data_IF_165387705483
#
_entry.id   IF_165387705483
#
_cell.length_a   1.000
_cell.length_b   1.000
_cell.length_c   1.000
_cell.angle_alpha   90.00
_cell.angle_beta   90.00
_cell.angle_gamma   90.00
#
_symmetry.space_group_name_H-M   'P 1'
#
loop_
_entity.id
_entity.type
_entity.pdbx_description
1 polymer ?
#
# COMPACT_ATOMS: atom_id res chain seq x y z
N UNK A 1 9.98 21.39 -9.10
CA UNK A 1 8.81 20.85 -9.79
C UNK A 1 8.39 19.56 -9.89
N UNK A 2 9.77 18.65 -10.65
CA UNK A 2 9.70 17.09 -10.27
C UNK A 2 9.45 16.49 -9.49
N UNK A 3 10.15 16.61 -8.04
CA UNK A 3 10.07 16.33 -7.60
C UNK A 3 9.17 16.30 -6.31
N UNK A 4 8.05 17.81 -6.36
CA UNK A 4 6.76 17.84 -5.51
C UNK A 4 5.51 16.68 -6.64
N UNK A 5 5.95 16.60 -8.09
CA UNK A 5 4.88 16.18 -8.36
C UNK A 5 4.97 14.42 -8.14
N UNK A 6 6.29 14.00 -8.36
CA UNK A 6 6.62 12.57 -7.49
C UNK A 6 6.12 12.61 -6.42
N UNK A 7 6.50 13.32 -4.96
CA UNK A 7 5.65 12.79 -3.90
C UNK A 7 4.05 13.07 -3.97
N UNK A 8 3.62 13.69 -5.09
CA UNK A 8 1.93 14.21 -4.79
C UNK A 8 1.04 12.93 -5.94
N UNK A 9 2.03 11.93 -6.22
CA UNK A 9 1.91 11.15 -7.26
C UNK A 9 1.84 9.93 -5.90
N UNK A 10 2.90 9.50 -5.35
CA UNK A 10 3.08 8.50 -4.66
C UNK A 10 2.08 8.58 -3.74
N UNK A 11 1.47 9.95 -2.95
CA UNK A 11 0.24 9.86 -2.26
C UNK A 11 -0.65 9.55 -2.82
N UNK A 12 -1.04 9.91 -4.05
CA UNK A 12 -2.46 9.58 -4.54
C UNK A 12 -2.34 8.02 -5.14
N UNK A 13 -1.40 7.09 -4.95
CA UNK A 13 -1.36 5.90 -5.54
C UNK A 13 -1.04 4.98 -4.24
N UNK A 14 -0.45 5.91 -2.93
CA UNK A 14 -1.03 4.88 -1.63
C UNK A 14 -2.02 5.22 -1.18
N UNK A 15 -2.82 6.05 -1.85
CA UNK A 15 -4.41 6.79 -1.08
C UNK A 15 -5.18 5.71 -1.64
N UNK A 16 -5.17 5.46 -3.16
CA UNK A 16 -6.04 4.60 -3.72
C UNK A 16 -6.07 3.00 -3.43
N UNK A 17 -4.19 2.80 -3.41
CA UNK A 17 -4.25 1.24 -2.93
C UNK A 17 -4.76 0.69 -1.24
N UNK A 18 -4.72 1.90 -0.64
CA UNK A 18 -5.19 1.81 1.11
C UNK A 18 -6.92 1.76 0.62
N UNK A 19 -7.28 2.30 -0.25
CA UNK A 19 -8.75 2.59 -0.29
C UNK A 19 -9.51 0.94 -0.92
N UNK A 20 -8.74 0.58 -2.12
CA UNK A 20 -8.83 -0.66 -2.62
C UNK A 20 -8.71 -1.69 -1.49
N UNK A 21 -7.82 -1.60 -0.87
CA UNK A 21 -7.49 -2.63 -0.02
C UNK A 21 -8.66 -2.91 1.16
N UNK A 22 -9.13 -1.46 1.95
CA UNK A 22 -10.21 -1.39 2.93
C UNK A 22 -11.30 -1.98 2.19
N UNK A 23 -11.66 -1.63 0.89
CA UNK A 23 -13.04 -2.00 0.37
C UNK A 23 -12.88 -3.80 0.64
N UNK A 24 -11.93 -4.19 -0.32
CA UNK A 24 -11.63 -5.44 -0.44
C UNK A 24 -11.45 -6.28 1.06
N UNK A 25 -10.94 -5.64 1.98
CA UNK A 25 -10.92 -6.37 3.80
C UNK A 25 -12.43 -6.58 4.18
N UNK A 26 -13.17 -4.89 3.65
CA UNK A 26 -14.44 -5.60 3.99
C UNK A 26 -15.45 -6.63 3.69
N UNK A 27 -15.38 -6.62 2.30
CA UNK A 27 -16.11 -7.55 1.33
C UNK A 27 -15.34 -9.20 1.64
N UNK A 28 -14.35 -8.94 1.76
CA UNK A 28 -13.85 -10.58 2.12
C UNK A 28 -13.53 -11.01 3.62
N UNK A 29 -13.76 -9.93 4.79
CA UNK A 29 -13.72 -10.96 6.11
C UNK A 29 -14.95 -10.23 6.75
N UNK A 30 -14.97 -8.84 6.93
CA UNK A 30 -16.04 -8.40 7.73
C UNK A 30 -17.53 -8.25 6.90
N UNK A 31 -17.92 -8.01 5.85
CA UNK A 31 -18.98 -7.87 6.06
C UNK A 31 -20.71 -9.45 5.60
N UNK A 32 -21.58 -8.83 6.18
CA UNK A 32 -22.29 -10.03 6.29
C UNK A 32 -23.31 -10.59 4.72
N UNK A 33 -23.11 -11.29 4.57
CA UNK A 33 -23.67 -11.62 2.91
C UNK A 33 -24.92 -11.56 2.65
N UNK A 34 -26.13 -10.93 3.18
CA UNK A 34 -27.16 -9.58 2.74
C UNK A 34 -26.40 -8.37 2.33
N UNK A 35 -25.75 -7.79 3.14
CA UNK A 35 -25.31 -6.61 2.95
C UNK A 35 -24.39 -6.24 1.64
N UNK A 36 -23.55 -7.45 1.58
CA UNK A 36 -22.39 -7.59 0.88
C UNK A 36 -22.40 -7.53 -0.82
N UNK A 37 -23.86 -7.90 -0.92
CA UNK A 37 -23.63 -7.71 -2.96
C UNK A 37 -24.03 -6.47 -3.31
N UNK A 38 -25.30 -5.40 -2.34
CA UNK A 38 -25.61 -3.96 -2.14
C UNK A 38 -24.37 -3.49 -2.08
N UNK A 39 -23.54 -3.38 -0.67
CA UNK A 39 -22.04 -2.30 -0.66
C UNK A 39 -21.33 -2.78 -1.37
N UNK A 40 -20.71 -3.98 -2.12
CA UNK A 40 -19.96 -4.51 -3.46
C UNK A 40 -20.36 -3.64 -4.49
N UNK A 41 -21.84 -3.39 -4.94
CA UNK A 41 -22.01 -2.93 -6.34
C UNK A 41 -21.65 -1.57 -6.12
N UNK A 42 -21.56 -0.75 -5.16
CA UNK A 42 -21.84 0.68 -4.77
C UNK A 42 -20.50 1.03 -4.71
N UNK A 43 -19.45 -0.07 -4.25
CA UNK A 43 -17.64 0.47 -3.65
C UNK A 43 -17.06 0.19 -5.03
N UNK A 44 -17.80 -1.18 -5.96
CA UNK A 44 -17.11 -1.19 -6.96
C UNK A 44 -16.80 0.26 -7.85
N UNK A 45 -17.43 1.14 -8.04
CA UNK A 45 -17.26 2.19 -8.90
C UNK A 45 -16.16 3.05 -8.07
N UNK A 46 -16.41 3.01 -6.78
CA UNK A 46 -15.11 3.82 -6.17
C UNK A 46 -13.98 2.87 -6.33
N UNK A 47 -13.89 0.96 -6.57
CA UNK A 47 -12.25 0.76 -6.17
C UNK A 47 -11.78 0.75 -8.02
N UNK A 48 -12.73 1.17 -8.60
CA UNK A 48 -12.44 0.93 -10.55
C UNK A 48 -11.88 2.55 -10.03
N UNK A 49 -12.48 4.16 -9.70
CA UNK A 49 -11.83 4.67 -10.03
C UNK A 49 -10.47 4.79 -9.16
N UNK A 50 -10.46 4.39 -7.99
CA UNK A 50 -9.23 3.83 -7.25
C UNK A 50 -8.18 3.46 -8.00
N UNK A 51 -8.54 1.61 -8.76
CA UNK A 51 -7.68 1.17 -9.73
C UNK A 51 -6.86 1.62 -10.78
N UNK A 52 -7.94 2.67 -11.47
CA UNK A 52 -7.60 3.56 -12.36
C UNK A 52 -6.48 4.72 -12.04
N UNK A 53 -6.54 5.34 -10.80
CA UNK A 53 -5.49 6.36 -10.31
C UNK A 53 -4.37 5.19 -9.79
N UNK A 54 -4.85 4.42 -9.50
CA UNK A 54 -3.43 3.54 -8.71
C UNK A 54 -2.31 3.33 -10.44
N UNK A 55 -3.12 2.86 -11.21
CA UNK A 55 -2.67 2.64 -12.63
C UNK A 55 -1.93 3.56 -13.18
N UNK A 56 -2.95 4.59 -13.46
CA UNK A 56 -2.19 5.81 -13.91
C UNK A 56 -0.74 6.17 -13.09
N UNK A 57 -0.82 6.50 -11.29
CA UNK A 57 -0.06 7.14 -10.79
C UNK A 57 1.55 6.16 -10.92
N UNK A 58 0.80 4.48 -10.74
CA UNK A 58 2.32 3.94 -11.11
C UNK A 58 2.95 3.96 -12.47
N UNK A 59 2.49 4.53 -13.43
CA UNK A 59 2.55 4.84 -14.68
C UNK A 59 3.52 5.84 -14.78
N UNK A 60 2.67 7.17 -14.29
CA UNK A 60 3.10 8.24 -14.05
C UNK A 60 4.62 8.85 -13.48
N UNK A 61 4.73 7.82 -12.26
CA UNK A 61 5.86 7.40 -11.31
C UNK A 61 7.10 7.38 -12.29
N UNK A 62 6.88 6.06 -12.62
CA UNK A 62 8.41 5.44 -13.96
C UNK A 62 8.92 6.57 -14.97
N UNK A 63 7.34 7.61 -15.05
CA UNK A 63 8.00 8.73 -15.92
C UNK A 63 8.58 9.55 -15.43
N UNK A 64 8.41 9.71 -14.38
CA UNK A 64 8.76 11.18 -14.07
C UNK A 64 10.44 10.60 -13.23
N UNK A 65 10.31 9.43 -12.78
CA UNK A 65 11.52 8.48 -12.19
C UNK A 65 12.48 8.52 -13.31
N UNK A 66 12.42 8.37 -14.67
CA UNK A 66 13.04 8.50 -15.97
C UNK A 66 13.75 10.20 -15.54
N UNK A 67 12.69 11.11 -15.72
CA UNK A 67 12.90 12.44 -15.66
C UNK A 67 13.90 13.17 -14.37
N UNK A 68 13.65 12.43 -13.16
CA UNK A 68 15.09 12.45 -12.21
C UNK A 68 15.92 12.03 -12.15
N UNK A 69 16.32 11.29 -13.14
CA UNK A 69 17.71 10.51 -13.51
C UNK A 69 18.07 11.08 -14.81
N UNK A 70 17.54 11.44 -15.84
CA UNK A 70 17.88 12.32 -16.44
C UNK A 70 18.07 13.71 -16.74
N UNK A 71 17.86 14.27 -17.77
CA UNK A 71 18.14 15.95 -17.53
C UNK A 71 16.58 16.93 -17.28
N UNK A 72 15.50 16.38 -16.59
CA UNK A 72 14.04 17.02 -16.48
C UNK A 72 12.95 16.27 -17.37
N UNK A 73 11.86 17.83 -17.66
CA UNK A 73 10.98 17.25 -18.02
C UNK A 73 10.79 16.21 -19.32
N UNK A 74 12.23 16.68 -20.16
CA UNK A 74 11.83 16.06 -21.63
C UNK A 74 12.14 14.99 -21.35
N UNK A 75 12.66 14.60 -20.12
CA UNK A 75 13.25 12.89 -20.37
C UNK A 75 12.35 12.33 -20.06
N UNK A 76 11.06 12.79 -19.13
CA UNK A 76 9.89 12.01 -18.71
C UNK A 76 9.04 11.39 -19.73
N UNK A 77 9.36 12.23 -20.99
CA UNK A 77 8.31 11.19 -21.93
C UNK A 77 8.90 10.34 -22.81
N UNK A 78 10.36 10.27 -22.64
CA UNK A 78 11.47 9.92 -23.54
C UNK A 78 11.51 8.10 -23.46
N UNK A 79 11.14 7.26 -24.22
CA UNK A 79 10.88 6.01 -24.85
C UNK A 79 11.89 5.48 -24.11
N UNK A 80 13.49 6.02 -24.76
CA UNK A 80 15.03 5.57 -24.40
C UNK A 80 14.82 5.67 -22.99
N UNK A 81 14.68 6.73 -22.28
CA UNK A 81 14.81 6.84 -20.95
C UNK A 81 13.82 5.55 -20.20
N UNK A 82 12.98 5.53 -20.46
CA UNK A 82 11.98 4.37 -20.11
C UNK A 82 12.57 3.03 -19.78
N UNK A 83 13.22 2.97 -20.67
CA UNK A 83 13.88 1.54 -21.43
C UNK A 83 14.88 1.39 -20.37
N UNK A 84 15.94 2.82 -20.09
CA UNK A 84 17.50 2.87 -19.23
C UNK A 84 16.33 2.82 -17.58
N UNK A 85 15.37 3.23 -17.24
CA UNK A 85 15.26 3.15 -15.96
C UNK A 85 14.50 1.49 -15.51
N UNK A 86 13.78 0.92 -16.65
CA UNK A 86 13.11 -0.04 -16.70
C UNK A 86 14.74 -1.61 -16.09
N UNK A 87 16.09 -1.07 -16.75
CA UNK A 87 16.94 -2.01 -16.28
C UNK A 87 17.45 -1.85 -15.11
N UNK A 88 17.22 -0.92 -14.55
CA UNK A 88 17.19 -0.79 -13.44
C UNK A 88 16.67 -1.75 -12.00
N UNK A 89 17.56 -1.83 -10.90
CA UNK A 89 16.60 -2.55 -9.68
C UNK A 89 15.31 -2.06 -9.69
N UNK A 90 15.27 -0.73 -9.32
CA UNK A 90 13.87 -0.12 -9.22
C UNK A 90 13.07 -0.17 -10.75
N UNK A 91 13.33 -0.15 -11.71
CA UNK A 91 12.37 -0.69 -12.96
C UNK A 91 11.79 -1.86 -12.87
N UNK A 92 12.58 -3.01 -12.45
CA UNK A 92 12.55 -4.75 -12.45
C UNK A 92 11.33 -4.43 -11.04
N UNK A 93 11.21 -3.97 -10.08
CA UNK A 93 10.21 -3.95 -9.06
C UNK A 93 8.82 -3.37 -9.81
N UNK A 94 9.06 -2.24 -9.94
CA UNK A 94 8.14 -1.07 -10.17
C UNK A 94 7.18 -1.68 -11.34
N UNK A 95 7.83 -2.53 -12.19
CA UNK A 95 7.01 -3.20 -13.51
C UNK A 95 6.35 -4.13 -13.15
N UNK A 96 6.52 -5.00 -11.95
CA UNK A 96 5.40 -5.52 -11.68
C UNK A 96 4.65 -4.88 -10.57
N UNK A 97 5.14 -3.62 -10.07
CA UNK A 97 3.70 -3.07 -9.49
C UNK A 97 2.91 -2.61 -10.44
N UNK A 98 3.32 -1.99 -11.85
CA UNK A 98 2.55 -1.80 -12.72
C UNK A 98 1.65 -2.64 -13.33
N UNK A 99 2.09 -4.06 -13.58
CA UNK A 99 0.93 -5.00 -13.88
C UNK A 99 0.28 -5.57 -12.83
N UNK A 100 0.29 -5.45 -11.48
CA UNK A 100 -0.40 -5.68 -10.47
C UNK A 100 -1.83 -4.73 -10.63
N UNK A 101 -1.32 -3.13 -10.79
CA UNK A 101 -2.18 -2.38 -11.02
C UNK A 101 -2.98 -2.71 -12.11
N UNK A 102 -2.43 -2.95 -13.15
CA UNK A 102 -3.24 -3.23 -14.24
C UNK A 102 -4.17 -4.70 -14.16
N UNK A 103 -3.47 -5.86 -13.31
CA UNK A 103 -4.57 -7.02 -13.07
C UNK A 103 -5.63 -6.39 -12.51
N UNK A 104 -5.26 -5.97 -11.35
CA UNK A 104 -6.35 -4.91 -10.19
C UNK A 104 -7.33 -3.98 -10.96
N UNK A 105 -7.29 -3.71 -11.82
CA UNK A 105 -8.00 -2.73 -12.83
C UNK A 105 -8.71 -3.65 -13.72
N UNK A 106 -8.54 -4.35 -14.80
CA UNK A 106 -9.07 -5.75 -15.07
C UNK A 106 -10.09 -6.04 -14.19
N UNK A 107 -9.69 -6.49 -12.80
CA UNK A 107 -10.35 -7.63 -11.65
C UNK A 107 -11.92 -6.84 -11.56
N UNK A 108 -11.71 -5.36 -11.29
CA UNK A 108 -12.09 -4.65 -10.99
C UNK A 108 -13.51 -3.97 -12.32
N UNK A 109 -13.08 -4.18 -13.27
CA UNK A 109 -13.90 -4.35 -14.73
C UNK A 109 -14.89 -5.75 -15.48
N UNK A 110 -14.21 -6.40 -14.89
CA UNK A 110 -14.62 -7.81 -15.18
C UNK A 110 -15.59 -8.43 -14.18
N UNK A 111 -15.28 -7.87 -12.58
CA UNK A 111 -15.73 -8.19 -11.33
C UNK A 111 -16.35 -9.68 -11.03
N UNK A 112 -15.14 -10.38 -10.96
CA UNK A 112 -15.67 -12.10 -10.60
C UNK A 112 -15.93 -12.39 -9.15
N UNK A 113 -16.82 -13.37 -9.35
CA UNK A 113 -17.53 -13.83 -7.65
C UNK A 113 -17.00 -13.70 -6.84
N UNK A 114 -15.44 -13.80 -6.81
CA UNK A 114 -14.40 -13.51 -6.04
C UNK A 114 -13.91 -12.33 -5.75
N UNK A 115 -14.07 -11.24 -6.51
CA UNK A 115 -13.27 -10.39 -6.34
C UNK A 115 -12.76 -9.53 -4.97
N UNK A 116 -13.52 -9.79 -4.03
CA UNK A 116 -13.08 -8.87 -2.65
C UNK A 116 -12.12 -9.69 -2.38
N UNK A 117 -11.85 -11.19 -2.43
CA UNK A 117 -10.71 -11.59 -1.65
C UNK A 117 -9.94 -11.88 -3.12
N UNK A 118 -9.73 -11.81 -3.85
CA UNK A 118 -8.33 -11.59 -5.17
C UNK A 118 -8.11 -9.68 -5.27
N UNK A 119 -8.89 -9.07 -5.09
CA UNK A 119 -8.00 -7.84 -4.39
C UNK A 119 -7.62 -7.59 -3.57
N UNK A 120 -8.23 -8.32 -2.00
CA UNK A 120 -7.20 -8.37 -1.28
C UNK A 120 -5.71 -9.25 -1.17
N UNK A 121 -5.56 -10.15 -2.28
CA UNK A 121 -4.49 -10.76 -1.95
C UNK A 121 -3.52 -9.85 -3.50
N UNK A 122 -4.16 -9.04 -3.94
CA UNK A 122 -3.43 -8.46 -5.31
C UNK A 122 -2.57 -6.98 -4.30
N UNK A 123 -3.29 -6.42 -3.30
CA UNK A 123 -2.96 -5.44 -3.13
C UNK A 123 -2.16 -5.88 -1.59
N UNK A 124 -2.41 -7.17 -1.12
CA UNK A 124 -1.25 -7.91 -0.13
C UNK A 124 0.33 -8.07 -1.08
N UNK A 125 0.21 -8.35 -2.19
CA UNK A 125 1.13 -8.52 -3.37
C UNK A 125 2.40 -7.32 -3.64
N UNK A 126 1.21 -5.94 -4.16
CA UNK A 126 1.69 -4.43 -4.11
C UNK A 126 2.19 -3.93 -3.07
N UNK A 127 2.05 -4.38 -1.92
CA UNK A 127 2.52 -3.58 -0.62
C UNK A 127 3.87 -4.21 -0.66
N UNK A 128 3.95 -5.51 -0.57
CA UNK A 128 5.18 -6.35 -0.26
C UNK A 128 6.13 -6.10 -1.26
N UNK A 129 5.79 -5.87 -2.72
CA UNK A 129 7.02 -5.27 -3.83
C UNK A 129 7.10 -4.03 -3.44
N UNK A 130 6.19 -2.72 -2.67
CA UNK A 130 6.65 -1.58 -2.62
C UNK A 130 7.56 -1.52 -1.17
N UNK A 131 7.84 -2.77 -0.21
CA UNK A 131 8.50 -2.56 0.84
C UNK A 131 9.88 -3.31 0.38
N UNK A 132 10.20 -3.67 -0.84
CA UNK A 132 10.92 -4.28 -1.25
C UNK A 132 11.80 -2.98 -2.49
N UNK A 133 10.87 -2.35 -2.70
CA UNK A 133 11.53 -1.09 -3.53
C UNK A 133 12.44 -0.25 -1.99
N UNK A 134 12.25 -0.43 -1.09
CA UNK A 134 13.72 0.58 0.02
C UNK A 134 14.54 -0.23 0.86
N UNK A 135 14.18 -1.39 0.43
CA UNK A 135 15.40 -2.12 0.67
C UNK A 135 16.39 -2.81 -0.33
N UNK A 136 16.00 -3.07 -1.72
CA UNK A 136 16.99 -3.72 -2.42
C UNK A 136 18.73 -2.98 -2.31
N UNK A 137 18.67 -2.10 -2.15
CA UNK A 137 19.42 -1.19 -2.40
C UNK A 137 20.66 -1.12 -1.13
N UNK A 138 20.59 -1.64 0.50
CA UNK A 138 21.12 -1.36 1.42
C UNK A 138 21.44 -2.62 2.71
N UNK A 139 20.87 -3.54 2.79
CA UNK A 139 21.31 -4.84 3.38
C UNK A 139 21.25 -6.20 2.57
N UNK A 140 22.62 -6.65 2.30
CA UNK A 140 22.23 -8.46 2.13
C UNK A 140 22.03 -9.17 3.45
N UNK A 141 20.97 -9.65 3.99
CA UNK A 141 21.02 -10.58 4.60
C UNK A 141 19.82 -10.43 5.70
N UNK A 142 19.79 -11.38 6.96
CA UNK A 142 18.53 -11.92 7.60
C UNK A 142 17.61 -10.41 8.40
N UNK A 143 18.65 -9.50 8.56
CA UNK A 143 18.03 -8.50 9.40
C UNK A 143 17.12 -7.16 8.22
N UNK A 144 17.68 -7.67 6.43
CA UNK A 144 16.91 -6.39 5.53
C UNK A 144 15.63 -7.54 5.63
N UNK A 145 15.27 -8.51 5.77
CA UNK A 145 14.41 -9.81 5.46
C UNK A 145 13.26 -8.75 6.33
N UNK A 146 13.81 -9.10 8.32
CA UNK A 146 13.10 -8.42 9.02
C UNK A 146 12.83 -7.42 8.80
N UNK A 147 13.42 -6.27 8.31
CA UNK A 147 13.34 -4.63 8.27
C UNK A 147 11.82 -4.34 6.81
N UNK A 148 11.99 -5.49 5.92
CA UNK A 148 11.40 -5.58 4.73
C UNK A 148 10.02 -6.20 5.25
N UNK A 149 9.57 -7.41 6.15
CA UNK A 149 8.51 -8.05 6.19
C UNK A 149 7.77 -6.65 7.72
N UNK A 150 9.03 -6.39 8.60
CA UNK A 150 8.46 -5.32 9.69
C UNK A 150 7.42 -3.53 8.33
N UNK A 151 8.15 -3.38 7.52
CA UNK A 151 7.61 -2.32 6.63
C UNK A 151 6.68 -2.82 6.18
N UNK A 152 6.50 -3.94 5.19
CA UNK A 152 5.11 -4.41 4.53
C UNK A 152 3.85 -4.57 5.84
N UNK A 153 4.14 -5.08 6.72
CA UNK A 153 3.48 -5.53 7.93
C UNK A 153 3.00 -4.05 8.30
N UNK A 154 3.55 -3.45 8.67
CA UNK A 154 2.91 -1.90 8.87
C UNK A 154 2.03 -1.11 7.77
N UNK A 155 2.71 -1.06 6.79
CA UNK A 155 1.95 -0.44 5.53
C UNK A 155 0.78 -1.22 5.62
N UNK A 156 0.48 -2.13 5.36
CA UNK A 156 -0.79 -3.29 5.36
C UNK A 156 -1.67 -3.06 6.65
N UNK A 157 -1.25 -2.37 7.89
CA UNK A 157 -1.86 -2.37 8.87
C UNK A 157 -2.25 -0.63 8.73
N UNK A 158 -1.28 -0.18 8.45
CA UNK A 158 -2.22 1.28 8.37
C UNK A 158 -3.05 1.60 6.79
N UNK A 159 -2.99 1.05 5.97
CA UNK A 159 -3.97 0.47 4.68
C UNK A 159 -5.12 -0.11 5.29
N UNK A 160 -5.01 -1.05 6.24
CA UNK A 160 -6.44 -1.75 6.60
C UNK A 160 -7.04 -0.91 8.00
N UNK A 161 -6.46 0.20 8.48
CA UNK A 161 -6.99 1.17 9.38
C UNK A 161 -7.20 2.27 8.80
N UNK A 162 -7.06 2.32 7.78
CA UNK A 162 -7.13 4.40 7.14
C UNK A 162 -8.22 3.87 6.03
N UNK A 163 -8.03 2.57 5.28
CA UNK A 163 -8.32 2.16 3.75
C UNK A 163 -10.01 1.81 4.45
N UNK A 164 -10.06 1.36 6.17
CA UNK A 164 -11.40 0.95 6.34
C UNK A 164 -12.52 1.98 7.18
N UNK A 165 -11.53 3.14 7.67
CA UNK A 165 -12.04 3.94 7.81
C UNK A 165 -13.58 4.63 6.77
N UNK A 166 -13.08 4.70 5.79
CA UNK A 166 -14.27 5.09 4.69
C UNK A 166 -15.34 3.62 4.72
N UNK A 167 -15.63 2.38 4.56
CA UNK A 167 -16.59 1.61 5.01
C UNK A 167 -17.44 1.71 6.31
N UNK A 168 -16.76 2.71 7.47
CA UNK A 168 -17.18 2.36 8.40
C UNK A 168 -18.60 3.90 8.49
N UNK A 169 -17.71 5.03 8.11
CA UNK A 169 -18.17 6.07 8.01
C UNK A 169 -20.07 5.95 6.88
N UNK A 170 -19.92 5.40 6.27
CA UNK A 170 -20.97 4.64 5.43
C UNK A 170 -21.53 3.69 6.07
N UNK A 171 -21.33 2.93 6.71
CA UNK A 171 -22.27 1.56 8.25
C UNK A 171 -22.59 2.63 8.85
N UNK A 172 -22.35 3.88 9.22
CA UNK A 172 -22.78 4.57 10.18
C UNK A 172 -24.07 5.30 9.41
N UNK A 173 -23.66 5.78 8.57
CA UNK A 173 -24.94 6.88 7.52
C UNK A 173 -26.12 5.53 7.09
N UNK A 174 -26.17 4.34 6.83
CA UNK A 174 -26.92 3.00 6.78
C UNK A 174 -27.35 3.05 8.31
N UNK A 175 -26.99 2.88 9.30
CA UNK A 175 -27.30 2.43 10.34
C UNK A 175 -28.44 3.73 11.03
N UNK A 176 -28.76 4.73 10.32
CA UNK A 176 -30.19 5.60 10.63
C UNK A 176 -31.19 5.16 9.75
N UNK A 177 -30.62 4.21 9.21
CA UNK A 177 -32.07 3.67 8.11
C UNK A 177 -32.44 2.20 8.69
N UNK A 178 -33.15 1.22 7.53
CA UNK A 178 -34.08 0.09 7.62
C UNK A 178 -33.03 -0.81 8.13
N UNK A 179 -31.56 -0.51 7.98
CA UNK A 179 -30.63 -2.35 8.28
C UNK A 179 -29.68 -1.73 9.51
N UNK A 180 -30.01 -0.84 10.68
CA UNK A 180 -30.00 -0.39 11.52
C UNK A 180 -28.55 -2.00 12.43
N UNK A 181 -29.23 -2.97 12.77
CA UNK A 181 -28.72 -4.02 13.65
C UNK A 181 -27.86 -4.76 12.40
N UNK A 182 -28.14 -4.99 11.36
CA UNK A 182 -26.32 -5.42 10.38
C UNK A 182 -25.68 -4.16 10.60
N UNK A 183 -25.81 -3.03 10.50
CA UNK A 183 -25.16 -1.94 10.44
C UNK A 183 -24.05 -1.91 11.55
N UNK A 184 -24.84 -2.08 12.92
CA UNK A 184 -24.34 -2.54 14.26
C UNK A 184 -23.10 -3.16 14.51
N UNK A 185 -23.44 -4.46 14.53
CA UNK A 185 -22.68 -5.81 14.02
C UNK A 185 -21.47 -5.28 13.34
N UNK A 186 -21.50 -5.05 12.35
CA UNK A 186 -20.28 -4.47 11.15
C UNK A 186 -19.43 -3.78 12.02
N UNK A 187 -20.01 -2.60 12.86
CA UNK A 187 -19.43 -1.88 13.47
C UNK A 187 -18.37 -2.24 14.35
N UNK A 188 -19.20 -3.01 14.93
CA UNK A 188 -18.42 -3.41 16.37
C UNK A 188 -17.61 -4.72 16.18
N UNK A 189 -17.50 -5.45 14.99
CA UNK A 189 -16.66 -6.07 14.25
C UNK A 189 -15.52 -4.98 13.70
N UNK A 190 -15.75 -4.21 12.93
CA UNK A 190 -14.94 -3.30 12.85
C UNK A 190 -13.98 -2.36 13.84
N UNK A 191 -14.69 -1.98 14.94
CA UNK A 191 -14.13 -1.31 15.98
C UNK A 191 -12.81 -2.68 16.57
N UNK A 192 -13.12 -3.62 17.26
CA UNK A 192 -12.28 -4.96 17.45
C UNK A 192 -11.22 -5.03 16.65
N UNK A 193 -11.31 -5.31 15.28
CA UNK A 193 -10.02 -5.27 14.20
C UNK A 193 -9.33 -3.64 14.06
N UNK A 194 -10.12 -2.91 14.40
CA UNK A 194 -9.51 -1.11 14.14
C UNK A 194 -8.44 -1.56 15.13
N UNK A 195 -8.68 -1.76 16.68
CA UNK A 195 -7.71 -1.79 17.51
C UNK A 195 -6.55 -2.61 17.05
N UNK A 196 -6.90 -3.65 16.68
CA UNK A 196 -5.49 -4.74 16.42
C UNK A 196 -4.48 -3.71 15.34
N UNK A 197 -5.22 -3.48 13.96
CA UNK A 197 -4.58 -2.63 12.96
C UNK A 197 -4.09 -1.10 13.77
N UNK A 198 -4.48 -0.50 14.68
CA UNK A 198 -3.75 0.67 15.08
C UNK A 198 -2.76 0.09 16.51
N UNK A 199 -2.90 -0.80 16.99
CA UNK A 199 -1.96 -1.89 17.94
C UNK A 199 -0.90 -2.42 16.97
N UNK A 200 -0.77 -2.93 15.63
CA UNK A 200 0.22 -3.37 14.18
C UNK A 200 0.78 -2.54 14.30
N UNK A 201 0.37 -1.21 13.80
CA UNK A 201 0.84 0.07 13.26
C UNK A 201 1.87 0.24 14.34
N UNK A 202 1.28 0.83 15.57
CA UNK A 202 2.14 1.01 16.78
C UNK A 202 3.44 0.38 16.90
N UNK A 203 2.99 -1.07 16.84
CA UNK A 203 4.49 -1.88 17.61
C UNK A 203 5.69 -2.10 15.96
N UNK A 204 4.49 -2.18 15.15
CA UNK A 204 5.69 -1.98 13.38
C UNK A 204 6.41 -0.65 13.32
N UNK A 205 5.64 0.65 14.42
CA UNK A 205 6.06 1.55 13.93
C UNK A 205 7.37 1.80 14.77
N UNK A 206 6.87 1.54 16.25
CA UNK A 206 8.18 1.18 16.87
C UNK A 206 9.32 0.34 16.82
N UNK A 207 9.38 -0.86 16.12
CA UNK A 207 9.93 -1.33 15.54
C UNK A 207 10.58 -0.82 14.68
N UNK A 208 10.15 -0.50 13.86
CA UNK A 208 10.94 0.18 12.40
C UNK A 208 11.80 1.47 13.04
N UNK A 209 11.31 2.15 13.86
CA UNK A 209 12.44 3.53 14.95
C UNK A 209 12.93 2.45 15.41
N UNK A 210 12.91 1.41 16.18
CA UNK A 210 14.28 0.53 16.86
C UNK A 210 15.23 0.30 15.87
N UNK A 211 14.50 0.11 14.45
CA UNK A 211 15.62 -0.19 13.30
C UNK A 211 16.64 0.69 12.94
N UNK A 212 15.92 1.87 13.01
CA UNK A 212 16.79 2.90 12.58
C UNK A 212 17.57 3.62 13.09
N UNK A 213 17.13 3.68 14.26
CA UNK A 213 18.22 4.60 15.23
C UNK A 213 19.11 3.33 15.87
N UNK A 214 18.87 1.93 15.37
CA UNK A 214 19.98 1.03 15.30
C UNK A 214 19.47 0.69 17.10
N UNK A 215 19.98 -0.89 17.31
CA UNK A 215 20.23 -1.28 18.62
C UNK A 215 21.75 -0.23 19.38
N UNK A 216 21.78 0.82 18.83
CA UNK A 216 23.21 1.30 18.87
C UNK A 216 22.93 1.66 20.87
N UNK A 217 23.76 1.06 21.62
CA UNK A 217 23.71 1.51 22.89
C UNK A 217 24.05 3.17 23.10
N UNK A 218 23.65 3.80 24.16
CA UNK A 218 23.83 5.14 24.30
C UNK A 218 25.29 5.43 24.08
N UNK A 219 25.47 6.95 23.30
CA UNK A 219 26.94 7.21 23.01
C UNK A 219 27.88 7.38 24.85
N UNK A 220 28.34 6.09 24.40
CA UNK A 220 29.02 6.38 26.03
C UNK A 220 30.27 5.18 26.09
N UNK A 221 30.95 4.87 25.04
CA UNK A 221 31.52 3.65 25.28
C UNK A 221 32.47 4.01 23.97
N UNK A 222 33.71 4.29 24.04
CA UNK A 222 34.50 4.37 23.50
C UNK A 222 35.56 3.15 22.89
N UNK A 223 35.43 2.89 21.68
CA UNK A 223 36.09 1.58 20.34
C UNK A 223 37.17 2.24 20.72
N UNK A 224 37.86 1.63 21.81
CA UNK A 224 39.65 1.59 22.04
C UNK A 224 40.13 0.47 21.08
N UNK A 225 40.65 0.24 19.56
CA UNK A 225 41.61 -1.18 19.58
C UNK A 225 40.98 -1.57 17.99
N UNK A 226 42.62 -0.78 17.23
CA UNK A 226 43.28 -1.27 15.97
C UNK A 226 42.67 -2.29 15.06
N UNK A 227 42.55 -1.20 13.57
CA UNK A 227 44.02 -2.19 13.29
C UNK A 227 43.95 -2.97 12.49
N UNK A 228 43.32 -3.54 11.12
CA UNK A 228 44.65 -3.82 9.97
C UNK A 228 43.80 -3.93 8.86
N UNK A 229 44.24 -3.71 7.78
CA UNK A 229 44.26 -3.35 6.16
C UNK A 229 43.29 -3.90 5.29
#
# INVERSE_FOLDING_TARGET
>A
MLTFTWVALRFIHFSAMMLVFGCALYGAWLAPVSVRRLMTRRFLRLQQHAAVWSFVSATLMLAIQGGLMGAGWQDVISVSIWGAVLQTQFGGVWLWQIILALVTLVMTLVVPRNLPRLLFILMIAQFTLLAGVGHATLNDGVVGAVQQINHATHLVCAAAWFGGLLPVIYCMRMAQGRWRQQAIETMMRFSRYGHLFVAGVLCTGIANVLFITGFSAPPGIPRTGSFFC
#
